data_IF_895972322445
#
_entry.id   IF_895972322445
#
_cell.length_a   1.000
_cell.length_b   1.000
_cell.length_c   1.000
_cell.angle_alpha   90.00
_cell.angle_beta   90.00
_cell.angle_gamma   90.00
#
_symmetry.space_group_name_H-M   'P 1'
#
loop_
_entity.id
_entity.type
_entity.pdbx_description
1 polymer ?
#
# COMPACT_ATOMS: atom_id res chain seq x y z
N UNK A 1 -18.64 17.53 -51.46
CA UNK A 1 -18.60 16.16 -50.84
C UNK A 1 -19.48 15.41 -50.13
N UNK A 2 -19.93 13.96 -50.49
CA UNK A 2 -20.73 13.55 -49.36
C UNK A 2 -20.23 12.41 -48.34
N UNK A 3 -21.00 11.67 -47.71
CA UNK A 3 -20.09 10.60 -46.77
C UNK A 3 -21.53 10.37 -46.20
N UNK A 4 -21.47 8.71 -46.34
CA UNK A 4 -22.35 7.51 -45.78
C UNK A 4 -22.02 7.99 -43.71
N UNK A 5 -23.36 7.90 -43.49
CA UNK A 5 -23.30 7.73 -42.01
C UNK A 5 -24.37 7.39 -41.07
N UNK A 6 -24.20 6.35 -40.30
CA UNK A 6 -25.20 5.20 -39.57
C UNK A 6 -25.90 6.00 -38.82
N UNK A 7 -27.02 6.43 -38.63
CA UNK A 7 -28.23 6.72 -37.61
C UNK A 7 -28.96 5.99 -37.36
N UNK A 8 -29.71 5.31 -36.09
CA UNK A 8 -30.39 5.08 -35.60
C UNK A 8 -32.06 5.75 -36.06
N UNK A 9 -32.85 4.91 -36.32
CA UNK A 9 -34.56 5.60 -36.50
C UNK A 9 -35.30 3.93 -36.85
N UNK A 10 -36.39 4.62 -35.65
CA UNK A 10 -37.33 3.91 -35.54
C UNK A 10 -37.07 1.91 -34.82
N UNK A 11 -35.82 2.08 -34.10
CA UNK A 11 -35.40 1.12 -33.42
C UNK A 11 -34.14 0.49 -34.49
N UNK A 12 -34.29 0.72 -35.96
CA UNK A 12 -33.22 0.24 -37.21
C UNK A 12 -31.87 1.34 -37.12
N UNK A 13 -30.84 0.60 -37.57
CA UNK A 13 -29.67 1.52 -38.50
C UNK A 13 -29.39 1.80 -39.44
N UNK A 14 -30.15 2.90 -39.87
CA UNK A 14 -30.22 3.13 -40.92
C UNK A 14 -28.77 3.79 -41.76
N UNK A 15 -28.18 3.93 -42.74
CA UNK A 15 -27.45 4.01 -43.51
C UNK A 15 -27.47 5.45 -44.56
N UNK A 16 -27.45 6.89 -43.58
CA UNK A 16 -27.80 8.08 -44.63
C UNK A 16 -26.55 8.30 -45.51
N UNK A 17 -26.65 8.67 -46.67
CA UNK A 17 -25.79 9.91 -47.35
C UNK A 17 -26.04 10.90 -46.68
N UNK A 18 -24.93 12.05 -46.31
CA UNK A 18 -25.09 13.12 -45.76
C UNK A 18 -23.81 14.38 -46.58
N UNK A 19 -24.71 15.19 -47.04
CA UNK A 19 -23.65 16.37 -47.82
C UNK A 19 -23.21 17.65 -47.18
N UNK A 20 -21.91 17.26 -47.23
CA UNK A 20 -21.07 18.35 -46.21
C UNK A 20 -21.37 19.78 -46.08
N UNK A 21 -22.38 20.23 -46.54
CA UNK A 21 -23.31 21.52 -46.56
C UNK A 21 -24.14 21.50 -45.50
N UNK A 22 -24.62 20.53 -45.28
CA UNK A 22 -26.10 20.34 -44.74
C UNK A 22 -25.55 20.18 -43.32
N UNK A 23 -24.89 19.29 -42.70
CA UNK A 23 -23.63 18.89 -41.81
C UNK A 23 -23.40 20.05 -41.02
N UNK A 24 -22.48 21.28 -41.71
CA UNK A 24 -22.24 22.29 -40.98
C UNK A 24 -23.45 23.52 -40.24
N UNK A 25 -24.49 23.11 -41.67
CA UNK A 25 -25.42 24.24 -40.89
C UNK A 25 -26.43 23.71 -39.73
N UNK A 26 -26.41 22.00 -39.51
CA UNK A 26 -26.69 21.65 -38.15
C UNK A 26 -25.94 21.90 -37.51
N UNK A 27 -24.55 22.30 -37.12
CA UNK A 27 -23.86 22.70 -36.13
C UNK A 27 -23.99 23.94 -36.23
N UNK A 28 -24.10 24.80 -36.59
CA UNK A 28 -24.88 26.54 -36.69
C UNK A 28 -25.33 26.86 -35.84
N UNK A 29 -27.26 26.13 -36.02
CA UNK A 29 -28.28 26.77 -35.27
C UNK A 29 -28.04 26.13 -33.82
N UNK A 30 -27.99 27.01 -32.57
CA UNK A 30 -28.24 27.11 -31.64
C UNK A 30 -29.55 25.83 -31.56
N UNK A 31 -30.02 25.12 -31.04
CA UNK A 31 -31.45 24.44 -30.88
C UNK A 31 -31.92 25.32 -29.91
N UNK A 32 -32.83 26.21 -30.30
CA UNK A 32 -34.19 26.84 -29.45
C UNK A 32 -34.55 25.24 -28.59
N UNK A 33 -34.53 25.23 -27.44
CA UNK A 33 -34.95 24.50 -26.53
C UNK A 33 -36.08 24.19 -26.59
N UNK A 34 -36.63 23.19 -27.19
CA UNK A 34 -38.08 22.26 -27.34
C UNK A 34 -38.53 21.42 -25.96
N UNK A 35 -39.23 21.82 -25.34
CA UNK A 35 -39.28 20.77 -23.97
C UNK A 35 -39.47 19.44 -24.77
N UNK A 36 -37.89 18.60 -24.02
CA UNK A 36 -37.66 17.28 -24.20
C UNK A 36 -38.82 16.27 -24.47
N UNK A 37 -39.48 15.88 -24.99
CA UNK A 37 -40.81 14.84 -24.92
C UNK A 37 -40.20 14.16 -23.74
N UNK A 38 -41.06 14.00 -22.71
CA UNK A 38 -40.41 13.11 -21.09
C UNK A 38 -40.26 11.98 -21.65
N UNK A 39 -38.86 11.80 -21.60
CA UNK A 39 -38.59 10.21 -21.86
C UNK A 39 -38.89 9.48 -20.22
N UNK A 40 -39.94 8.81 -20.63
CA UNK A 40 -40.18 7.71 -19.81
C UNK A 40 -39.25 7.19 -19.08
N UNK A 41 -39.20 6.80 -17.94
CA UNK A 41 -37.92 6.03 -17.16
C UNK A 41 -38.70 4.86 -17.23
N UNK A 42 -36.92 4.12 -17.58
CA UNK A 42 -36.96 2.64 -18.43
C UNK A 42 -37.58 1.57 -17.28
N UNK A 43 -38.66 0.75 -17.75
CA UNK A 43 -40.27 0.04 -17.29
C UNK A 43 -38.84 -1.26 -16.68
N UNK A 44 -37.43 -1.09 -16.78
CA UNK A 44 -36.73 -1.68 -16.33
C UNK A 44 -34.71 -1.31 -16.34
N UNK A 45 -34.28 -1.84 -14.99
CA UNK A 45 -33.02 -1.38 -14.86
C UNK A 45 -32.24 -2.69 -14.39
N UNK A 46 -31.39 -2.44 -14.55
CA UNK A 46 -30.14 -3.82 -14.32
C UNK A 46 -29.60 -3.58 -12.89
N UNK A 47 -29.74 -4.47 -11.80
CA UNK A 47 -28.78 -4.69 -10.77
C UNK A 47 -28.00 -5.72 -10.62
N UNK A 48 -26.68 -5.09 -10.62
CA UNK A 48 -25.90 -6.11 -10.82
C UNK A 48 -24.89 -5.91 -8.86
N UNK A 49 -25.28 -7.00 -9.11
CA UNK A 49 -24.47 -7.47 -7.55
C UNK A 49 -23.42 -8.73 -7.47
N UNK A 50 -21.76 -8.61 -6.67
CA UNK A 50 -20.97 -9.35 -6.77
C UNK A 50 -21.67 -10.43 -5.56
N UNK A 51 -22.10 -11.92 -6.14
CA UNK A 51 -21.98 -12.63 -4.98
C UNK A 51 -20.78 -13.66 -4.45
N UNK A 52 -19.88 -13.32 -5.26
CA UNK A 52 -18.53 -14.04 -4.32
C UNK A 52 -17.52 -13.04 -5.17
N UNK A 53 -16.86 -12.20 -4.01
CA UNK A 53 -15.62 -11.62 -4.17
C UNK A 53 -14.39 -12.29 -5.03
N UNK A 54 -14.03 -11.65 -5.97
CA UNK A 54 -12.44 -12.05 -6.53
C UNK A 54 -11.48 -12.36 -5.24
N UNK A 55 -11.09 -13.78 -4.96
CA UNK A 55 -9.94 -14.28 -3.69
C UNK A 55 -9.14 -13.54 -4.52
N UNK A 56 -8.36 -13.78 -5.72
CA UNK A 56 -7.41 -13.18 -6.06
C UNK A 56 -6.71 -12.07 -4.91
N UNK A 57 -5.29 -12.22 -4.38
CA UNK A 57 -4.50 -11.66 -3.42
C UNK A 57 -3.30 -11.15 -4.41
N UNK A 58 -3.19 -9.81 -4.71
CA UNK A 58 -2.22 -9.32 -5.59
C UNK A 58 -1.38 -8.87 -4.61
N UNK A 59 -1.13 -8.48 -3.06
CA UNK A 59 -0.19 -8.24 -2.37
C UNK A 59 -0.13 -9.27 -1.10
N UNK A 60 1.00 -9.46 -0.53
CA UNK A 60 1.17 -10.17 0.64
C UNK A 60 2.59 -9.77 1.17
N UNK A 61 1.87 -8.96 2.50
CA UNK A 61 2.87 -8.02 3.36
C UNK A 61 2.90 -8.54 4.80
N UNK A 62 4.22 -8.95 5.66
CA UNK A 62 4.37 -9.37 6.96
C UNK A 62 4.23 -7.80 7.24
N UNK A 63 3.33 -7.76 8.59
CA UNK A 63 3.00 -6.51 9.09
C UNK A 63 3.30 -6.59 10.68
N UNK A 64 3.10 -5.08 10.98
CA UNK A 64 2.81 -5.74 12.98
C UNK A 64 1.54 -4.85 13.09
N UNK A 65 0.37 -4.30 12.88
CA UNK A 65 -0.85 -4.06 12.81
C UNK A 65 -1.52 -4.07 14.13
N UNK A 66 -1.64 -5.16 15.06
CA UNK A 66 -1.58 -4.86 16.19
C UNK A 66 -0.53 -4.73 17.20
N UNK A 67 0.39 -5.19 17.50
CA UNK A 67 1.41 -4.90 18.36
C UNK A 67 3.10 -5.38 17.79
N UNK A 68 4.27 -5.48 18.28
CA UNK A 68 5.30 -6.31 17.70
C UNK A 68 5.28 -7.64 18.60
N UNK A 69 4.25 -8.28 19.17
CA UNK A 69 4.05 -9.64 19.56
C UNK A 69 3.46 -10.51 18.72
N UNK A 70 2.79 -10.40 17.62
CA UNK A 70 1.97 -10.84 16.71
C UNK A 70 2.51 -10.88 15.33
N UNK A 71 2.62 -12.24 14.76
CA UNK A 71 3.28 -12.66 13.42
C UNK A 71 2.45 -12.08 12.20
N UNK A 72 2.32 -10.90 11.91
CA UNK A 72 0.99 -10.92 11.24
C UNK A 72 1.66 -10.41 9.59
N UNK A 73 0.38 -10.77 9.00
CA UNK A 73 0.45 -10.80 7.42
C UNK A 73 -0.99 -10.32 6.49
N UNK A 74 -0.77 -9.53 5.95
CA UNK A 74 -1.77 -8.67 5.14
C UNK A 74 -1.72 -9.43 4.13
N UNK A 75 -2.89 -9.73 3.77
CA UNK A 75 -3.78 -10.41 2.62
C UNK A 75 -4.20 -9.31 1.82
N UNK A 76 -3.76 -8.36 0.61
CA UNK A 76 -4.56 -7.59 0.30
C UNK A 76 -4.99 -8.07 -1.19
N UNK A 77 -6.44 -7.92 -1.58
CA UNK A 77 -6.73 -8.12 -2.88
C UNK A 77 -7.38 -7.13 -3.47
N UNK A 78 -7.92 -7.19 -4.66
CA UNK A 78 -8.61 -6.19 -5.43
C UNK A 78 -9.68 -5.14 -4.37
N UNK A 79 -10.13 -5.37 -4.04
CA UNK A 79 -10.96 -4.62 -2.45
C UNK A 79 -11.09 -4.77 -1.43
N UNK A 80 -9.99 -6.01 -0.75
CA UNK A 80 -10.44 -6.39 0.46
C UNK A 80 -9.15 -6.30 0.95
N UNK A 81 -8.59 -6.14 2.28
CA UNK A 81 -7.81 -6.49 3.26
C UNK A 81 -8.13 -7.96 4.01
N UNK A 82 -7.11 -8.75 4.43
CA UNK A 82 -7.51 -9.48 5.14
C UNK A 82 -5.94 -9.83 6.13
N UNK A 83 -6.64 -9.69 7.31
CA UNK A 83 -5.08 -9.88 8.43
C UNK A 83 -4.91 -11.39 8.89
N UNK A 84 -4.23 -12.11 8.98
CA UNK A 84 -3.83 -13.26 9.89
C UNK A 84 -2.41 -13.67 10.08
N UNK A 85 -2.56 -14.18 11.35
CA UNK A 85 -1.40 -14.26 12.08
C UNK A 85 -0.92 -16.04 11.95
N UNK A 86 0.63 -15.95 11.84
CA UNK A 86 1.23 -16.71 11.45
C UNK A 86 1.57 -17.49 12.94
N UNK A 87 1.16 -18.64 13.23
CA UNK A 87 1.46 -19.37 14.57
C UNK A 87 2.43 -20.33 14.56
N UNK A 88 3.01 -20.22 16.05
CA UNK A 88 3.85 -21.50 16.39
C UNK A 88 3.76 -22.91 15.52
N UNK A 89 2.43 -23.11 15.18
CA UNK A 89 1.99 -24.27 14.57
C UNK A 89 2.97 -24.29 13.14
N UNK A 90 2.89 -23.25 12.46
CA UNK A 90 3.19 -23.01 11.03
C UNK A 90 2.34 -22.32 10.27
N UNK A 91 0.89 -22.26 10.93
CA UNK A 91 -0.37 -22.43 10.37
C UNK A 91 -1.10 -21.12 10.20
N UNK A 92 -1.19 -20.22 9.54
CA UNK A 92 -2.06 -19.37 9.00
C UNK A 92 -3.61 -19.04 9.08
N UNK A 93 -4.11 -18.29 10.92
CA UNK A 93 -5.17 -18.52 11.00
C UNK A 93 -5.71 -17.37 10.66
N UNK A 94 -6.86 -16.95 10.02
CA UNK A 94 -7.36 -15.63 10.18
C UNK A 94 -8.09 -15.23 10.85
N UNK A 95 -7.48 -13.37 11.47
CA UNK A 95 -7.66 -12.74 12.36
C UNK A 95 -8.59 -11.68 12.13
N UNK A 96 -8.80 -11.10 11.07
CA UNK A 96 -10.01 -10.14 10.41
C UNK A 96 -9.86 -9.63 9.03
N UNK A 97 -11.04 -9.14 8.70
CA UNK A 97 -11.12 -8.83 7.34
C UNK A 97 -12.32 -7.85 7.73
N UNK A 98 -11.62 -6.64 6.29
CA UNK A 98 -12.14 -5.47 5.82
C UNK A 98 -12.56 -5.61 4.08
N UNK A 99 -13.55 -5.22 3.18
CA UNK A 99 -14.14 -4.76 2.06
C UNK A 99 -14.70 -3.93 1.79
N UNK A 100 -15.12 -3.23 2.28
CA UNK A 100 -16.32 -1.65 2.62
C UNK A 100 -15.11 -0.54 2.20
N UNK A 101 -14.26 -0.51 1.42
CA UNK A 101 -13.23 0.61 1.11
C UNK A 101 -13.89 1.43 -0.24
N UNK A 102 -15.48 1.08 -0.85
CA UNK A 102 -15.51 1.91 -1.90
C UNK A 102 -15.19 1.53 -3.24
N UNK A 103 -14.10 1.49 -3.53
CA UNK A 103 -13.41 1.27 -5.14
C UNK A 103 -12.51 0.37 -4.40
N UNK A 104 -11.50 0.27 -5.80
CA UNK A 104 -10.28 -0.59 -5.54
C UNK A 104 -9.14 0.13 -5.13
N UNK A 105 -8.52 -1.35 -4.44
CA UNK A 105 -6.80 -0.98 -3.89
C UNK A 105 -5.87 -1.02 -4.95
N UNK A 106 -5.42 0.12 -5.68
CA UNK A 106 -4.74 -0.06 -6.46
C UNK A 106 -3.22 -0.25 -5.94
N UNK A 107 -2.91 -0.25 -5.00
CA UNK A 107 -1.15 -0.41 -4.18
C UNK A 107 -1.38 -0.36 -2.87
N UNK A 108 -0.41 -1.21 -2.01
CA UNK A 108 -0.22 -1.32 -0.70
C UNK A 108 0.74 -1.24 -0.32
N UNK A 109 1.21 -0.25 0.67
CA UNK A 109 2.82 -0.74 1.48
C UNK A 109 2.75 -0.76 3.19
N UNK A 110 3.88 -0.79 3.61
CA UNK A 110 3.52 -0.51 4.97
C UNK A 110 4.85 0.48 5.40
N UNK A 111 3.83 1.24 6.39
CA UNK A 111 4.51 2.44 7.08
C UNK A 111 4.99 1.75 8.60
N UNK A 112 5.89 2.52 8.95
CA UNK A 112 6.64 1.55 10.35
C UNK A 112 7.61 1.36 10.15
N UNK A 113 8.94 1.82 10.77
CA UNK A 113 10.19 0.36 10.67
C UNK A 113 9.96 -1.25 11.33
N UNK A 114 10.61 -2.30 10.39
CA UNK A 114 10.18 -3.50 11.14
C UNK A 114 10.47 -3.68 12.37
N UNK A 115 9.86 -4.45 13.21
CA UNK A 115 10.43 -5.18 14.40
C UNK A 115 11.80 -5.05 14.73
N UNK A 116 12.73 -4.48 15.39
CA UNK A 116 13.95 -4.69 15.68
C UNK A 116 14.57 -6.12 16.05
N UNK A 117 15.24 -6.62 15.77
CA UNK A 117 16.04 -8.00 14.99
C UNK A 117 16.06 -8.86 16.27
N UNK A 118 15.54 -8.69 17.56
CA UNK A 118 15.40 -8.89 18.90
C UNK A 118 14.29 -10.20 18.53
N UNK A 119 15.05 -11.54 17.46
CA UNK A 119 14.01 -12.70 17.13
C UNK A 119 14.75 -13.75 18.24
N UNK A 120 13.44 -13.83 19.11
CA UNK A 120 14.14 -14.68 20.36
C UNK A 120 13.78 -16.37 20.25
N UNK A 121 14.89 -16.52 19.34
CA UNK A 121 15.20 -17.97 18.90
C UNK A 121 16.15 -17.83 17.46
N UNK A 122 16.56 -17.02 17.10
CA UNK A 122 17.76 -16.93 16.51
C UNK A 122 19.10 -18.11 16.20
N UNK A 123 18.91 -18.20 17.58
CA UNK A 123 19.97 -19.76 17.25
C UNK A 123 19.33 -20.62 17.03
N UNK A 124 20.38 -21.57 16.03
CA UNK A 124 20.33 -22.45 15.24
C UNK A 124 19.16 -22.48 14.42
N UNK A 125 18.83 -21.28 13.23
CA UNK A 125 17.95 -21.51 12.15
C UNK A 125 18.98 -22.30 11.19
N UNK A 126 19.13 -23.81 11.58
CA UNK A 126 19.86 -24.43 11.06
C UNK A 126 19.48 -24.88 9.16
N UNK A 127 20.33 -24.69 8.63
CA UNK A 127 20.88 -24.64 7.44
C UNK A 127 21.06 -26.29 6.93
N UNK A 128 19.97 -26.36 6.56
CA UNK A 128 19.56 -27.93 5.76
C UNK A 128 20.69 -28.38 4.89
N UNK A 129 21.92 -28.52 4.87
CA UNK A 129 22.83 -29.54 4.34
C UNK A 129 22.36 -30.45 3.92
N UNK A 130 22.48 -31.18 2.18
CA UNK A 130 21.49 -32.36 1.70
C UNK A 130 22.72 -33.50 2.22
N UNK A 131 22.03 -34.25 3.40
CA UNK A 131 22.24 -35.19 3.71
C UNK A 131 22.07 -36.09 2.90
N UNK A 132 23.23 -37.01 2.37
CA UNK A 132 23.36 -38.52 1.56
C UNK A 132 23.09 -39.52 2.20
N UNK A 133 22.69 -40.84 1.75
CA UNK A 133 21.93 -41.96 1.72
C UNK A 133 22.79 -42.76 2.73
N UNK A 134 22.58 -43.44 3.29
CA UNK A 134 22.84 -44.61 4.33
C UNK A 134 21.51 -45.32 5.27
N UNK A 135 21.79 -46.52 5.68
CA UNK A 135 20.37 -47.45 5.93
C UNK A 135 19.28 -47.29 7.41
N UNK A 136 18.32 -47.48 7.09
CA UNK A 136 17.44 -48.11 8.26
C UNK A 136 18.84 -49.23 9.28
N UNK A 137 18.01 -48.83 10.67
CA UNK A 137 18.12 -49.88 11.63
C UNK A 137 17.43 -50.12 12.98
N UNK A 138 16.75 -51.16 13.53
CA UNK A 138 15.38 -51.39 14.07
C UNK A 138 15.19 -51.24 15.64
N UNK A 139 14.68 -50.34 16.15
CA UNK A 139 13.64 -50.67 17.26
C UNK A 139 13.96 -51.25 18.56
N UNK A 140 14.22 -50.32 19.91
CA UNK A 140 14.04 -50.87 20.82
C UNK A 140 13.41 -49.67 22.01
N UNK A 141 12.35 -50.58 22.90
CA UNK A 141 11.49 -49.37 23.69
C UNK A 141 11.54 -49.81 25.22
N UNK A 142 11.56 -48.17 25.78
CA UNK A 142 10.90 -49.21 27.53
C UNK A 142 10.05 -47.85 27.95
N UNK A 143 9.24 -47.81 28.40
CA UNK A 143 8.48 -47.13 29.75
C UNK A 143 8.45 -46.26 30.81
N UNK A 144 7.71 -45.46 30.86
CA UNK A 144 6.98 -45.30 32.16
C UNK A 144 7.38 -45.27 33.30
N UNK A 145 7.18 -44.14 34.47
CA UNK A 145 6.87 -44.04 36.02
C UNK A 145 7.06 -42.58 36.45
N UNK A 146 6.45 -41.64 37.40
CA UNK A 146 5.11 -42.17 37.92
C UNK A 146 4.28 -40.71 38.72
N UNK A 147 3.50 -40.86 39.18
CA UNK A 147 2.17 -39.49 39.87
C UNK A 147 3.08 -39.03 41.03
N UNK A 148 2.33 -38.17 41.81
CA UNK A 148 1.57 -37.48 42.72
C UNK A 148 1.87 -35.99 42.92
N UNK A 149 1.02 -35.29 44.22
CA UNK A 149 -0.27 -35.24 44.55
C UNK A 149 -0.80 -34.18 44.63
N UNK A 150 -1.86 -34.33 45.27
CA UNK A 150 -3.12 -33.41 46.03
C UNK A 150 -2.16 -32.08 47.14
N UNK A 151 -3.12 -30.70 47.14
CA UNK A 151 -4.11 -29.86 46.94
C UNK A 151 -3.64 -28.34 47.17
N UNK A 152 -4.68 -27.85 47.75
CA UNK A 152 -6.47 -27.51 48.07
C UNK A 152 -7.03 -26.25 48.12
N UNK A 153 -8.32 -25.76 49.11
CA UNK A 153 -8.78 -24.73 48.96
C UNK A 153 -8.44 -23.21 49.05
N UNK A 154 -8.67 -22.51 49.30
CA UNK A 154 -10.09 -21.48 48.43
C UNK A 154 -11.05 -20.45 49.71
N UNK A 155 -10.97 -19.70 49.99
CA UNK A 155 -12.24 -18.97 50.28
C UNK A 155 -13.10 -17.75 49.69
N UNK A 156 -14.03 -17.21 50.50
CA UNK A 156 -14.53 -15.78 50.09
C UNK A 156 -13.82 -14.36 49.93
N UNK A 157 -14.64 -13.36 48.65
CA UNK A 157 -15.62 -12.69 48.29
C UNK A 157 -16.43 -11.73 49.92
N UNK A 158 -16.17 -10.61 48.94
CA UNK A 158 -16.29 -9.06 49.21
C UNK A 158 -16.48 -8.20 48.35
N UNK A 159 -17.12 -7.32 47.88
CA UNK A 159 -18.83 -6.90 48.48
C UNK A 159 -18.97 -6.27 46.86
N UNK A 160 -20.64 -6.16 46.91
CA UNK A 160 -21.16 -5.53 46.03
C UNK A 160 -22.81 -5.05 46.24
N UNK A 161 -22.63 -3.78 46.55
CA UNK A 161 -23.84 -3.14 46.95
C UNK A 161 -23.51 -1.63 46.66
N UNK A 162 -23.57 -0.81 45.42
CA UNK A 162 -24.54 0.19 45.56
C UNK A 162 -24.76 0.37 44.24
N UNK A 163 -26.01 0.80 43.68
CA UNK A 163 -26.72 0.59 42.41
C UNK A 163 -26.92 2.32 41.72
N UNK A 164 -26.67 2.27 40.71
CA UNK A 164 -27.42 3.45 39.85
C UNK A 164 -27.76 4.80 40.37
N UNK A 165 -26.83 5.66 39.85
CA UNK A 165 -27.18 7.12 39.29
C UNK A 165 -25.61 7.30 38.14
N UNK A 166 -26.13 8.21 36.94
CA UNK A 166 -24.96 8.57 35.89
C UNK A 166 -24.74 7.63 35.24
N UNK A 167 -25.43 6.41 34.44
CA UNK A 167 -25.68 6.63 33.25
C UNK A 167 -25.29 7.83 32.48
N UNK A 168 -25.06 7.67 31.10
CA UNK A 168 -25.01 8.98 30.26
C UNK A 168 -23.79 9.77 30.17
N UNK A 169 -22.30 9.33 31.16
CA UNK A 169 -21.56 10.31 31.44
C UNK A 169 -20.40 9.90 30.88
N UNK A 170 -20.08 8.05 30.69
CA UNK A 170 -18.81 7.42 30.67
C UNK A 170 -18.88 6.17 29.55
N UNK A 171 -18.40 6.26 28.46
CA UNK A 171 -17.97 5.86 27.33
C UNK A 171 -16.66 5.36 28.00
N UNK A 172 -16.22 3.90 28.20
CA UNK A 172 -14.55 3.32 29.06
C UNK A 172 -14.02 4.27 28.36
N UNK A 173 -12.91 4.55 28.99
CA UNK A 173 -11.70 5.41 28.17
C UNK A 173 -10.69 4.12 27.42
N UNK A 174 -11.54 3.99 26.48
CA UNK A 174 -10.67 2.76 25.27
C UNK A 174 -9.12 3.34 25.45
N UNK A 175 -8.29 2.34 25.56
CA UNK A 175 -6.83 2.35 25.86
C UNK A 175 -5.89 2.51 24.54
N UNK A 176 -6.46 4.09 23.37
CA UNK A 176 -5.81 4.18 22.39
C UNK A 176 -4.30 4.26 22.51
N UNK A 177 -3.61 2.86 21.97
CA UNK A 177 -2.40 2.82 21.55
C UNK A 177 -1.63 2.86 20.01
N UNK A 178 -1.27 3.35 19.42
CA UNK A 178 -0.68 3.15 18.01
C UNK A 178 0.15 2.42 17.95
N UNK A 179 -0.30 0.92 17.04
CA UNK A 179 0.69 0.08 16.47
C UNK A 179 1.91 0.57 16.12
N UNK A 180 2.93 -0.58 16.05
CA UNK A 180 4.66 -0.21 15.38
C UNK A 180 4.54 0.08 14.40
N UNK A 181 3.22 -0.24 13.05
CA UNK A 181 3.40 -0.11 11.72
C UNK A 181 1.89 0.46 11.50
N UNK A 182 1.80 0.67 10.13
CA UNK A 182 0.56 0.83 9.70
C UNK A 182 0.22 0.61 8.15
N UNK A 183 -0.64 0.01 7.55
CA UNK A 183 -1.07 -0.14 6.31
C UNK A 183 -1.28 1.12 5.40
N UNK A 184 -1.00 1.24 4.11
CA UNK A 184 -1.19 2.34 3.69
C UNK A 184 -1.48 1.68 2.15
N UNK A 185 -3.08 1.81 2.31
CA UNK A 185 -3.39 1.13 0.61
C UNK A 185 -3.62 2.97 -0.26
N UNK A 186 -3.17 2.73 -1.72
CA UNK A 186 -3.82 3.33 -2.61
C UNK A 186 -4.83 3.08 -3.34
N UNK A 187 -5.70 4.17 -3.09
CA UNK A 187 -7.28 3.29 -3.47
C UNK A 187 -7.18 3.61 -5.08
N UNK A 188 -8.31 4.02 -5.98
CA UNK A 188 -8.62 3.97 -7.45
C UNK A 188 -8.74 5.50 -7.77
N UNK A 189 -9.19 6.49 -6.74
CA UNK A 189 -9.30 7.27 -6.49
C UNK A 189 -8.16 8.36 -6.65
N UNK A 190 -7.17 7.74 -6.27
CA UNK A 190 -5.87 8.01 -5.90
C UNK A 190 -5.67 8.86 -4.49
N UNK A 191 -6.70 8.30 -3.41
CA UNK A 191 -6.89 8.85 -2.25
C UNK A 191 -5.72 7.49 -1.35
N UNK A 192 -5.33 8.17 -0.14
CA UNK A 192 -4.47 6.99 0.10
C UNK A 192 -5.46 6.97 1.83
N UNK A 193 -5.51 5.84 2.23
CA UNK A 193 -6.27 5.47 3.75
C UNK A 193 -4.87 4.15 4.58
N UNK A 194 -4.49 4.78 5.63
CA UNK A 194 -3.84 4.60 6.62
C UNK A 194 -4.85 3.73 7.57
N UNK A 195 -4.24 2.80 7.67
CA UNK A 195 -5.09 1.21 8.29
C UNK A 195 -4.08 1.14 9.75
N UNK A 196 -4.92 0.54 10.60
CA UNK A 196 -4.48 -0.30 11.62
C UNK A 196 -5.81 -1.34 12.38
N UNK A 197 -4.88 -2.14 12.82
CA UNK A 197 -6.06 -2.77 14.11
C UNK A 197 -6.02 -2.42 15.34
N UNK A 198 -6.87 -2.37 16.26
CA UNK A 198 -6.98 -1.36 17.37
C UNK A 198 -8.23 -2.76 18.57
N UNK A 199 -7.56 -3.26 19.40
CA UNK A 199 -8.06 -4.34 20.49
C UNK A 199 -9.20 -3.36 21.18
N UNK A 200 -10.07 -3.95 21.70
CA UNK A 200 -11.35 -3.17 22.76
C UNK A 200 -11.65 -3.85 23.93
N UNK A 201 -11.61 -3.48 25.11
CA UNK A 201 -11.72 -3.78 26.72
C UNK A 201 -12.74 -5.25 26.41
N UNK A 202 -13.44 -5.79 25.25
CA UNK A 202 -14.23 -6.68 25.18
C UNK A 202 -13.40 -7.46 24.32
N UNK A 203 -12.11 -7.55 24.18
CA UNK A 203 -10.67 -8.27 23.41
C UNK A 203 -11.43 -8.48 21.56
N UNK A 204 -12.76 -7.86 21.51
CA UNK A 204 -12.90 -7.77 20.39
C UNK A 204 -12.18 -6.71 19.29
N UNK A 205 -11.29 -6.82 17.91
CA UNK A 205 -10.72 -6.70 17.16
C UNK A 205 -11.25 -5.56 16.23
N UNK A 206 -11.11 -4.05 15.98
CA UNK A 206 -11.44 -3.63 15.02
C UNK A 206 -10.33 -2.97 14.21
N UNK A 207 -10.87 -2.54 12.64
CA UNK A 207 -10.00 -1.48 11.76
C UNK A 207 -10.22 0.12 12.18
N UNK A 208 -9.13 0.28 12.47
CA UNK A 208 -9.46 1.89 12.14
C UNK A 208 -8.27 2.24 11.49
N UNK A 209 -9.10 3.65 10.67
CA UNK A 209 -8.87 3.81 9.59
C UNK A 209 -9.04 5.66 8.92
N UNK A 210 -7.60 6.01 8.60
CA UNK A 210 -7.96 7.56 8.39
C UNK A 210 -7.53 7.95 6.85
N UNK A 211 -8.26 8.57 6.29
CA UNK A 211 -8.34 8.47 4.70
C UNK A 211 -7.72 10.04 4.56
N UNK A 212 -6.83 10.31 3.68
CA UNK A 212 -6.38 11.17 2.79
C UNK A 212 -6.51 11.75 1.32
N UNK A 213 -6.96 12.53 1.13
CA UNK A 213 -8.03 12.87 -0.16
C UNK A 213 -6.37 13.53 -1.08
N UNK A 214 -6.75 13.03 -2.33
CA UNK A 214 -5.64 13.52 -3.20
C UNK A 214 -5.45 15.01 -3.64
N UNK A 215 -3.82 15.81 -2.99
CA UNK A 215 -4.56 17.17 -3.45
C UNK A 215 -4.86 17.51 -5.01
N UNK A 216 -4.65 16.22 -5.85
CA UNK A 216 -4.53 16.64 -7.43
C UNK A 216 -5.28 15.28 -8.06
N UNK A 217 -6.59 15.03 -8.81
CA UNK A 217 -6.47 14.13 -9.45
C UNK A 217 -5.17 13.87 -10.55
N UNK A 218 -4.84 12.86 -10.45
CA UNK A 218 -3.79 12.14 -11.04
C UNK A 218 -4.54 10.89 -12.20
N UNK A 219 -4.60 10.33 -13.09
CA UNK A 219 -5.03 9.15 -13.42
C UNK A 219 -4.06 8.08 -12.94
N UNK A 220 -4.81 7.21 -13.01
CA UNK A 220 -3.56 6.03 -12.45
C UNK A 220 -2.68 6.03 -10.91
N UNK A 221 -2.85 7.57 -10.60
CA UNK A 221 -2.02 7.82 -8.93
C UNK A 221 -1.69 6.51 -8.63
N UNK A 222 -0.41 5.81 -7.83
CA UNK A 222 -0.76 4.66 -7.38
C UNK A 222 -0.22 3.55 -8.11
N UNK A 223 0.01 3.62 -9.45
CA UNK A 223 0.96 2.85 -10.67
C UNK A 223 2.18 2.62 -9.99
N UNK A 224 2.80 3.27 -9.34
CA UNK A 224 3.99 3.09 -8.67
C UNK A 224 3.81 3.23 -7.59
N UNK A 225 4.26 2.68 -6.20
CA UNK A 225 3.66 3.36 -5.18
C UNK A 225 4.70 2.75 -3.83
N UNK A 226 5.40 3.59 -3.28
CA UNK A 226 7.00 3.05 -2.38
C UNK A 226 7.24 4.15 -1.22
N UNK A 227 7.72 3.82 -0.17
CA UNK A 227 7.99 4.16 1.19
C UNK A 227 9.64 4.67 1.16
N UNK A 228 10.21 6.13 1.66
CA UNK A 228 11.37 5.70 2.68
C UNK A 228 11.59 5.33 3.67
N UNK A 229 13.09 4.17 3.79
CA UNK A 229 13.11 3.34 4.59
C UNK A 229 12.98 4.18 6.31
N UNK A 230 13.11 5.46 6.18
CA UNK A 230 12.92 5.93 7.80
C UNK A 230 11.48 6.44 7.91
N UNK A 231 10.56 5.83 7.21
CA UNK A 231 9.14 6.40 7.02
C UNK A 231 8.69 7.70 7.07
N UNK A 232 9.89 8.51 6.47
CA UNK A 232 9.35 10.13 6.92
C UNK A 232 9.04 10.45 5.38
N UNK A 233 9.00 9.77 4.21
CA UNK A 233 8.42 10.53 2.93
C UNK A 233 7.34 9.04 2.75
N UNK A 234 6.51 9.05 1.64
CA UNK A 234 6.34 8.31 0.66
C UNK A 234 5.86 8.79 -0.70
N UNK A 235 5.93 8.16 -1.65
CA UNK A 235 6.00 8.48 -3.19
C UNK A 235 4.59 7.69 -4.02
N UNK A 236 3.87 8.10 -4.58
CA UNK A 236 2.53 7.77 -5.37
C UNK A 236 2.78 8.18 -6.56
N UNK A 237 3.80 7.44 -7.75
CA UNK A 237 3.30 7.44 -9.21
C UNK A 237 2.64 7.08 -10.33
N UNK A 238 1.74 7.97 -10.99
CA UNK A 238 1.13 8.03 -12.21
C UNK A 238 1.83 7.14 -13.46
N UNK A 239 0.78 6.37 -14.23
CA UNK A 239 1.07 5.77 -15.39
C UNK A 239 1.92 6.86 -16.09
N UNK A 240 1.08 8.15 -16.17
CA UNK A 240 0.81 8.96 -17.09
C UNK A 240 2.48 10.83 -17.17
N UNK A 241 3.57 10.32 -15.95
CA UNK A 241 4.49 10.51 -15.80
C UNK A 241 3.99 11.72 -14.57
N UNK A 242 3.23 11.94 -13.70
CA UNK A 242 2.86 12.53 -12.99
C UNK A 242 3.66 11.66 -11.34
N UNK A 243 3.68 12.03 -10.52
CA UNK A 243 4.36 11.73 -9.59
C UNK A 243 3.53 12.75 -7.96
N UNK A 244 3.63 12.22 -6.89
CA UNK A 244 2.85 13.12 -5.50
C UNK A 244 3.95 12.53 -4.46
N UNK A 245 5.07 13.52 -4.08
CA UNK A 245 5.55 13.04 -2.72
C UNK A 245 4.69 13.42 -1.26
N UNK A 246 4.76 12.81 -0.70
CA UNK A 246 3.94 12.89 1.02
C UNK A 246 4.94 12.80 1.70
N UNK A 247 4.95 14.29 2.68
CA UNK A 247 5.72 14.31 3.87
C UNK A 247 5.04 13.60 5.04
N UNK A 248 5.58 12.89 6.11
CA UNK A 248 4.60 12.42 6.67
C UNK A 248 5.05 12.48 8.14
N UNK A 249 4.09 11.95 8.80
CA UNK A 249 4.03 12.62 10.33
C UNK A 249 4.61 11.65 11.23
N UNK A 250 5.51 11.50 11.98
CA UNK A 250 6.27 10.62 12.82
C UNK A 250 5.21 9.91 13.84
N UNK A 251 5.34 8.65 13.86
CA UNK A 251 4.46 7.80 14.85
C UNK A 251 4.83 8.20 16.20
N UNK A 252 5.68 8.68 16.35
CA UNK A 252 5.79 9.40 18.11
C UNK A 252 4.36 10.51 18.28
N UNK A 253 4.57 11.29 17.17
CA UNK A 253 3.52 12.30 17.39
C UNK A 253 2.02 11.89 16.82
N UNK A 254 1.83 10.79 15.61
CA UNK A 254 1.04 10.38 15.48
C UNK A 254 0.01 9.33 17.08
N UNK A 255 1.01 8.81 17.44
CA UNK A 255 0.77 8.30 19.08
C UNK A 255 0.24 9.15 20.06
N UNK A 256 0.57 10.00 20.12
CA UNK A 256 0.05 11.15 20.97
C UNK A 256 -0.95 11.90 20.39
N UNK A 257 -1.25 12.08 19.47
CA UNK A 257 -2.33 12.62 18.24
C UNK A 257 -3.73 11.51 18.47
N UNK A 258 -3.42 10.60 18.76
CA UNK A 258 -4.30 8.97 18.41
C UNK A 258 -4.69 8.83 20.14
N UNK A 259 -3.45 8.80 21.57
CA UNK A 259 -3.77 9.09 22.16
C UNK A 259 -5.30 9.93 23.13
N UNK A 260 -4.55 11.33 22.58
CA UNK A 260 -5.41 12.62 23.03
C UNK A 260 -6.61 12.97 22.55
N UNK A 261 -6.99 12.60 21.03
CA UNK A 261 -7.76 13.33 20.09
C UNK A 261 -8.45 11.66 19.45
N UNK A 262 -8.10 10.75 19.16
CA UNK A 262 -8.74 9.47 18.57
C UNK A 262 -8.40 9.28 16.90
N UNK A 263 -7.78 10.51 16.68
CA UNK A 263 -7.78 10.58 15.14
C UNK A 263 -6.30 10.88 14.24
N UNK A 264 -5.71 10.30 13.77
CA UNK A 264 -4.39 10.54 13.24
C UNK A 264 -4.56 11.72 12.05
N UNK A 265 -3.69 12.29 11.66
CA UNK A 265 -2.70 13.50 10.54
C UNK A 265 -1.91 12.59 10.17
N UNK A 266 -1.98 11.44 9.77
CA UNK A 266 -0.49 10.94 9.11
C UNK A 266 0.49 12.19 7.67
N UNK A 267 -0.30 12.82 7.46
CA UNK A 267 0.57 13.62 6.32
C UNK A 267 1.16 14.89 6.76
N UNK A 268 1.46 15.81 6.72
CA UNK A 268 2.17 17.14 7.14
C UNK A 268 1.81 17.76 5.83
N UNK A 269 2.81 17.70 4.29
CA UNK A 269 2.53 18.24 3.50
C UNK A 269 2.84 17.23 2.15
N UNK A 270 2.37 17.72 1.06
CA UNK A 270 2.52 17.30 -0.59
C UNK A 270 3.01 17.79 -1.81
N UNK A 271 3.82 17.34 -2.16
CA UNK A 271 4.66 18.01 -3.19
C UNK A 271 4.05 17.12 -4.81
N UNK A 272 3.11 17.73 -5.17
CA UNK A 272 3.44 17.36 -6.96
C UNK A 272 4.50 17.51 -8.03
N UNK A 273 4.83 16.73 -8.53
CA UNK A 273 5.92 16.92 -9.55
C UNK A 273 5.48 16.42 -10.94
N UNK A 274 5.57 16.70 -12.23
CA UNK A 274 5.55 16.55 -13.42
C UNK A 274 6.67 15.81 -13.74
N UNK A 275 6.99 14.68 -14.95
CA UNK A 275 8.29 14.12 -15.49
C UNK A 275 8.22 14.54 -16.85
N UNK A 276 9.30 14.67 -17.60
CA UNK A 276 9.33 14.93 -18.88
C UNK A 276 9.21 12.88 -19.77
N UNK A 277 8.53 12.58 -19.56
CA UNK A 277 8.50 11.16 -20.10
C UNK A 277 7.18 10.02 -19.01
N UNK A 278 7.13 8.92 -19.25
CA UNK A 278 6.79 8.14 -18.63
C UNK A 278 7.54 7.33 -17.74
N UNK A 279 6.75 6.98 -16.44
CA UNK A 279 7.91 6.77 -15.25
C UNK A 279 7.65 5.01 -15.13
N UNK A 280 8.59 4.27 -15.74
CA UNK A 280 8.66 2.64 -15.71
C UNK A 280 8.99 2.38 -14.55
N UNK A 281 9.63 2.71 -13.27
CA UNK A 281 9.78 2.59 -11.94
C UNK A 281 10.09 3.91 -10.90
N UNK A 282 9.89 3.81 -10.05
CA UNK A 282 9.95 5.01 -8.55
C UNK A 282 10.33 3.93 -7.61
N UNK A 283 11.40 3.95 -6.79
CA UNK A 283 11.65 3.19 -5.66
C UNK A 283 12.50 4.11 -4.62
N UNK A 284 12.31 4.27 -3.32
CA UNK A 284 13.25 4.99 -2.64
C UNK A 284 14.33 3.54 -2.35
N UNK A 285 15.59 4.44 -1.94
CA UNK A 285 16.58 3.63 -2.11
C UNK A 285 17.20 3.81 -0.33
N UNK A 286 17.96 2.92 -0.01
CA UNK A 286 18.73 2.77 1.35
C UNK A 286 19.56 3.89 1.66
N UNK A 287 19.57 4.64 2.49
CA UNK A 287 20.67 5.82 2.95
C UNK A 287 21.75 4.88 3.23
N UNK A 288 22.88 5.84 3.81
CA UNK A 288 24.13 4.82 4.53
C UNK A 288 24.03 4.76 5.91
N UNK A 289 24.00 3.71 6.64
CA UNK A 289 23.99 3.68 8.34
C UNK A 289 24.48 4.88 8.67
N UNK A 290 25.40 5.61 8.61
CA UNK A 290 26.66 6.74 8.98
C UNK A 290 25.43 8.27 8.46
N UNK A 291 24.13 8.22 7.80
CA UNK A 291 23.83 8.92 6.77
C UNK A 291 22.05 8.80 6.99
N UNK A 292 21.92 8.32 7.98
CA UNK A 292 20.38 7.63 7.62
C UNK A 292 19.31 9.09 8.02
N UNK A 293 19.68 10.63 8.02
CA UNK A 293 18.99 12.03 7.53
C UNK A 293 18.56 12.29 6.15
N UNK A 294 19.65 11.48 5.27
CA UNK A 294 19.04 11.78 3.51
C UNK A 294 18.13 10.73 3.17
N UNK A 295 17.35 11.20 2.27
CA UNK A 295 16.10 10.68 1.64
C UNK A 295 16.85 10.66 -0.18
N UNK A 296 16.81 9.32 -0.37
CA UNK A 296 17.04 9.43 -2.04
C UNK A 296 16.20 8.33 -2.69
N UNK A 297 15.63 8.93 -3.45
CA UNK A 297 14.34 8.87 -4.76
C UNK A 297 15.33 8.04 -6.07
N UNK A 298 14.63 7.39 -6.71
CA UNK A 298 15.27 6.86 -7.90
C UNK A 298 14.02 6.91 -8.51
N UNK A 299 14.05 7.41 -9.89
CA UNK A 299 12.97 7.18 -11.23
C UNK A 299 13.85 6.60 -12.53
N UNK A 300 13.22 5.82 -12.90
CA UNK A 300 13.59 5.16 -14.29
C UNK A 300 12.53 6.19 -15.17
N UNK A 301 13.05 6.99 -16.12
CA UNK A 301 11.84 7.67 -16.79
C UNK A 301 12.43 6.98 -18.69
N UNK A 302 11.20 6.91 -18.89
CA UNK A 302 11.38 6.83 -20.21
C UNK A 302 10.61 7.91 -21.39
N UNK A 303 11.48 8.36 -22.01
CA UNK A 303 11.51 9.63 -22.59
C UNK A 303 11.86 9.78 -24.30
N UNK A 304 11.35 10.59 -24.85
CA UNK A 304 11.45 10.74 -26.92
C UNK A 304 12.96 11.38 -26.59
N UNK A 305 13.92 11.02 -27.20
CA UNK A 305 15.22 12.37 -27.40
C UNK A 305 14.91 12.90 -28.94
N UNK A 306 14.93 13.76 -28.93
CA UNK A 306 14.78 14.48 -30.51
C UNK A 306 16.29 14.11 -31.11
N UNK A 307 17.45 14.40 -30.54
CA UNK A 307 18.68 14.36 -30.76
C UNK A 307 19.11 12.78 -31.01
N UNK A 308 18.34 11.80 -30.67
CA UNK A 308 18.84 10.39 -31.18
C UNK A 308 17.43 9.70 -31.88
N UNK A 309 16.35 10.76 -32.21
CA UNK A 309 15.27 10.37 -32.81
C UNK A 309 14.70 8.88 -32.07
N UNK A 310 14.64 8.60 -30.81
CA UNK A 310 14.35 7.19 -30.16
C UNK A 310 13.80 7.53 -28.94
N UNK A 311 13.03 6.73 -28.20
CA UNK A 311 13.11 6.50 -26.60
C UNK A 311 13.96 6.18 -25.98
N UNK A 312 14.25 6.83 -24.89
CA UNK A 312 15.55 5.98 -23.91
C UNK A 312 15.31 6.43 -22.72
N UNK A 313 15.44 5.42 -22.19
CA UNK A 313 15.27 5.28 -20.25
C UNK A 313 16.68 6.10 -19.76
N UNK A 314 16.07 6.96 -18.59
CA UNK A 314 16.54 7.45 -17.88
C UNK A 314 16.75 7.06 -16.56
N UNK A 315 17.95 6.80 -15.63
CA UNK A 315 17.60 6.72 -14.76
C UNK A 315 17.84 8.89 -13.92
N UNK A 316 16.92 9.41 -12.78
CA UNK A 316 17.03 10.11 -12.31
C UNK A 316 16.92 9.58 -11.07
N UNK A 317 18.21 10.05 -10.13
CA UNK A 317 17.82 10.52 -8.47
C UNK A 317 17.80 11.65 -7.81
N UNK A 318 16.69 11.89 -7.19
CA UNK A 318 16.85 12.57 -6.07
C UNK A 318 17.26 12.43 -5.28
N UNK A 319 18.10 13.61 -4.23
CA UNK A 319 18.59 12.90 -2.93
C UNK A 319 18.44 14.71 -2.38
N UNK A 320 17.61 14.52 -0.72
CA UNK A 320 17.48 15.36 0.07
C UNK A 320 17.73 15.11 1.20
N UNK A 321 17.58 16.53 2.22
CA UNK A 321 17.66 16.02 3.55
C UNK A 321 16.65 16.77 4.40
N UNK A 322 15.99 15.61 5.52
CA UNK A 322 14.26 16.38 6.10
C UNK A 322 14.73 16.94 6.67
N UNK A 323 14.00 18.34 5.66
CA UNK A 323 13.52 19.99 5.73
C UNK A 323 13.75 20.73 4.69
N UNK A 324 14.67 20.11 3.66
CA UNK A 324 14.63 20.89 2.23
C UNK A 324 13.66 21.23 1.73
N UNK A 325 13.79 22.10 1.06
CA UNK A 325 12.46 22.55 -0.32
C UNK A 325 12.46 21.93 -1.05
N UNK A 326 11.56 20.88 -1.21
CA UNK A 326 11.40 20.32 -2.05
C UNK A 326 11.04 20.88 -3.68
N UNK A 327 10.59 22.15 -3.73
CA UNK A 327 10.75 22.61 -5.01
C UNK A 327 12.37 22.90 -5.46
N UNK A 328 13.29 23.13 -4.63
CA UNK A 328 14.25 23.29 -5.16
C UNK A 328 15.24 22.11 -5.67
N UNK A 329 15.04 20.99 -5.00
CA UNK A 329 15.39 19.33 -5.49
C UNK A 329 14.69 18.93 -6.51
N UNK A 330 13.74 19.32 -6.93
CA UNK A 330 12.71 18.61 -8.09
C UNK A 330 12.82 19.98 -9.07
N UNK A 331 13.53 21.00 -8.95
CA UNK A 331 13.63 22.27 -9.79
C UNK A 331 14.34 21.13 -10.98
N UNK A 332 14.88 20.54 -11.46
CA UNK A 332 15.66 19.85 -12.42
C UNK A 332 15.42 18.58 -12.95
N UNK A 333 15.69 17.72 -13.61
CA UNK A 333 15.41 16.66 -13.85
C UNK A 333 16.46 15.43 -15.06
N UNK A 334 17.71 15.98 -14.16
CA UNK A 334 19.03 16.05 -14.48
C UNK A 334 18.74 14.40 -14.79
N UNK A 335 19.38 13.34 -15.36
CA UNK A 335 19.32 12.03 -15.52
C UNK A 335 20.04 11.30 -16.36
N UNK A 336 20.93 10.60 -15.66
CA UNK A 336 21.69 9.22 -16.74
C UNK A 336 21.13 8.61 -17.93
N UNK A 337 21.27 8.16 -19.11
CA UNK A 337 20.84 7.54 -20.46
C UNK A 337 21.33 6.01 -19.37
N UNK A 338 20.46 4.92 -19.40
CA UNK A 338 21.11 3.59 -19.01
C UNK A 338 21.95 2.92 -20.52
N UNK A 339 21.99 1.35 -19.99
CA UNK A 339 22.79 0.97 -21.27
C UNK A 339 21.60 0.76 -21.99
N UNK A 340 22.07 0.19 -23.50
CA UNK A 340 21.30 -0.58 -24.17
C UNK A 340 20.85 -1.83 -23.49
N UNK A 341 21.24 -2.37 -22.98
CA UNK A 341 21.19 -4.20 -22.42
C UNK A 341 20.39 -3.83 -21.22
N UNK A 342 19.78 -2.13 -20.18
CA UNK A 342 19.29 -2.20 -19.73
C UNK A 342 18.38 -1.22 -19.21
N UNK A 343 17.48 -0.72 -20.73
CA UNK A 343 16.84 -0.15 -21.44
C UNK A 343 15.37 0.01 -20.65
N UNK A 344 14.76 -1.57 -19.89
CA UNK A 344 13.58 -1.64 -19.67
C UNK A 344 13.79 -2.64 -18.43
N UNK A 345 14.20 -2.45 -17.17
CA UNK A 345 14.26 -3.28 -15.98
C UNK A 345 12.86 -3.61 -15.50
N UNK A 346 12.67 -5.21 -15.62
CA UNK A 346 11.54 -5.07 -15.15
C UNK A 346 10.75 -4.98 -12.99
N UNK A 347 12.68 -5.27 -12.35
CA UNK A 347 12.55 -4.93 -11.11
C UNK A 347 13.98 -3.89 -10.92
N UNK A 348 13.73 -3.31 -10.12
CA UNK A 348 14.63 -3.00 -8.58
C UNK A 348 15.05 -3.52 -7.65
N UNK A 349 15.96 -3.56 -6.86
CA UNK A 349 16.02 -4.13 -5.35
C UNK A 349 17.02 -3.44 -5.09
N UNK A 350 16.50 -2.44 -3.72
CA UNK A 350 17.43 -1.62 -2.91
C UNK A 350 18.11 -2.48 -2.02
N UNK A 351 18.93 -2.38 -1.98
CA UNK A 351 20.44 -2.78 -1.27
C UNK A 351 20.22 -2.15 0.11
N UNK A 352 19.97 -2.66 1.41
CA UNK A 352 21.08 -1.89 2.81
C UNK A 352 22.00 -2.66 2.47
N UNK A 353 23.07 -1.91 2.71
CA UNK A 353 24.60 -2.12 3.09
C UNK A 353 24.35 -2.54 4.50
N UNK A 354 24.32 -3.79 4.87
CA UNK A 354 24.33 -4.81 5.63
C UNK A 354 25.90 -5.09 6.59
N UNK A 355 26.83 -4.64 5.96
CA UNK A 355 28.36 -5.56 6.24
C UNK A 355 29.42 -3.78 6.67
N UNK A 356 29.90 -3.60 7.77
CA UNK A 356 31.18 -2.68 7.85
C UNK A 356 31.65 -2.55 6.52
N UNK A 357 32.61 -2.21 6.01
CA UNK A 357 33.87 -2.27 4.83
C UNK A 357 34.01 -3.16 4.69
N UNK A 358 33.59 -3.77 3.40
CA UNK A 358 34.39 -4.60 2.60
C UNK A 358 35.59 -3.86 1.90
N UNK A 359 36.72 -3.60 1.87
CA UNK A 359 37.68 -3.76 1.91
C UNK A 359 37.98 -4.37 0.57
N UNK A 360 37.85 -3.77 -0.51
CA UNK A 360 38.32 -4.59 -2.04
C UNK A 360 39.71 -4.85 -1.74
N UNK A 361 40.69 -5.83 -1.07
CA UNK A 361 41.94 -6.47 -1.78
C UNK A 361 41.66 -6.95 -3.04
N UNK A 362 43.00 -5.85 -3.67
CA UNK A 362 42.19 -5.68 -5.33
C UNK A 362 43.91 -7.13 -5.80
N UNK A 363 43.29 -8.31 -5.53
CA UNK A 363 44.34 -9.22 -5.86
C UNK A 363 44.48 -9.49 -7.17
N UNK A 364 45.83 -8.94 -7.58
CA UNK A 364 46.00 -8.96 -9.42
C UNK A 364 46.40 -10.16 -9.14
N UNK A 365 45.90 -11.28 -10.16
CA UNK A 365 46.56 -12.37 -10.56
C UNK A 365 47.68 -12.02 -12.04
N UNK A 366 48.58 -12.64 -11.81
CA UNK A 366 49.89 -12.72 -12.73
C UNK A 366 50.09 -11.50 -13.72
#
# INVERSE_FOLDING_TARGET
MAFQSSVLRDGEWVTQTVNFQDALKASSTTPKVASDPSLKAPECGILSRTIIESPVVHWILPVCLRSRSHNDIAFIGDRFVQISELRDDGQVHEVIRKADFGTRIRNAIVLGGPPKGDIPGAAAASIKTEDADVPMKDVAEAKEAKEAKEAKEAKEAKEAKEASEGKEAKEAEEKRVLPPQLLVLMLETGDAVFLFIQERLDGTLRFVATTFQSPRNLQFLGYHFSIDPSSRYMSAGSAEGGFIIYELESLSHMSTQYESCGSLKPIKSTRVRLTQGVIHKMEFLYPRPEDDYHIILLLIIVRREVSKQAHVSRMVVYDWELGDELTAVFRSEKGTPLPKEHRMPLMIIPSKSILPSWQFQNTRLA
#
